data_IF_913866818611
#
_entry.id   IF_913866818611
#
_cell.length_a   1.000
_cell.length_b   1.000
_cell.length_c   1.000
_cell.angle_alpha   90.00
_cell.angle_beta   90.00
_cell.angle_gamma   90.00
#
_symmetry.space_group_name_H-M   'P 1'
#
loop_
_entity.id
_entity.type
_entity.pdbx_description
1 polymer ?
#
# COMPACT_ATOMS: atom_id res chain seq x y z
N UNK A 1 -9.80 -24.88 10.53
CA UNK A 1 -11.06 -23.98 10.98
C UNK A 1 -10.72 -22.60 11.77
N UNK A 2 -11.60 -22.08 11.25
CA UNK A 2 -11.68 -20.30 11.72
C UNK A 2 -12.00 -20.37 13.60
N UNK A 3 -11.53 -19.65 14.24
CA UNK A 3 -11.55 -19.71 15.71
C UNK A 3 -11.50 -18.22 16.09
N UNK A 4 -11.22 -17.57 15.21
CA UNK A 4 -11.50 -15.77 15.73
C UNK A 4 -11.30 -15.27 14.95
N UNK A 5 -11.63 -14.18 14.85
CA UNK A 5 -11.38 -12.64 13.93
C UNK A 5 -11.79 -11.36 14.94
N UNK A 6 -10.33 -10.36 14.49
CA UNK A 6 -10.27 -9.01 15.36
C UNK A 6 -9.99 -8.03 14.28
N UNK A 7 -10.46 -7.18 14.45
CA UNK A 7 -10.07 -5.65 13.78
C UNK A 7 -9.55 -4.93 14.59
N UNK A 8 -8.23 -4.64 14.04
CA UNK A 8 -7.26 -3.89 14.64
C UNK A 8 -7.47 -2.52 13.94
N UNK A 9 -7.82 -1.51 14.98
CA UNK A 9 -7.77 -0.05 14.08
C UNK A 9 -6.75 0.48 14.20
N UNK A 10 -5.45 0.20 15.40
CA UNK A 10 -4.23 0.66 15.35
C UNK A 10 -3.71 0.63 13.97
N UNK A 11 -3.61 -0.18 13.63
CA UNK A 11 -2.78 -1.25 12.43
C UNK A 11 -3.83 -1.12 10.85
N UNK A 12 -5.02 -0.72 11.08
CA UNK A 12 -5.92 -0.39 9.78
C UNK A 12 -5.59 -2.28 9.08
N UNK A 13 -5.98 -3.10 10.16
CA UNK A 13 -6.17 -4.95 9.42
C UNK A 13 -6.76 -5.29 10.54
N UNK A 14 -7.26 -6.39 9.52
CA UNK A 14 -8.61 -7.73 10.62
C UNK A 14 -7.37 -8.85 10.67
N UNK A 15 -7.41 -9.13 11.31
CA UNK A 15 -6.95 -10.41 11.87
C UNK A 15 -7.60 -11.65 12.04
N UNK A 16 -7.16 -13.01 11.36
CA UNK A 16 -8.16 -13.66 11.37
C UNK A 16 -7.47 -15.17 12.17
N UNK A 17 -7.60 -15.65 13.24
CA UNK A 17 -6.90 -16.44 14.02
C UNK A 17 -7.89 -18.05 13.62
N UNK A 18 -7.22 -18.52 13.05
CA UNK A 18 -7.35 -20.14 12.41
C UNK A 18 -6.60 -21.44 12.72
N UNK A 19 -7.10 -22.40 12.60
CA UNK A 19 -6.18 -23.89 13.29
C UNK A 19 -6.45 -24.54 11.93
N UNK A 20 -5.45 -24.29 11.13
CA UNK A 20 -5.34 -25.30 9.91
C UNK A 20 -4.78 -26.71 10.15
N UNK A 21 -5.74 -27.46 9.42
CA UNK A 21 -5.12 -28.93 9.49
C UNK A 21 -4.57 -29.19 7.98
N UNK A 22 -5.21 -28.75 7.22
CA UNK A 22 -5.20 -28.60 5.78
C UNK A 22 -4.80 -27.79 5.07
N UNK A 23 -4.23 -27.24 3.82
CA UNK A 23 -4.12 -26.40 3.26
C UNK A 23 -5.52 -26.14 2.59
N UNK A 24 -6.07 -24.49 3.02
CA UNK A 24 -7.23 -23.64 2.63
C UNK A 24 -7.40 -22.36 1.89
N UNK A 25 -8.13 -22.00 1.94
CA UNK A 25 -8.65 -20.76 0.83
C UNK A 25 -9.23 -20.07 1.46
N UNK A 26 -8.99 -18.50 2.15
CA UNK A 26 -9.41 -17.19 3.26
C UNK A 26 -10.24 -16.55 1.78
N UNK A 27 -11.94 -16.32 1.57
CA UNK A 27 -12.28 -15.38 1.27
C UNK A 27 -13.18 -14.51 2.23
N UNK A 28 -12.80 -13.34 2.21
CA UNK A 28 -13.12 -12.38 2.96
C UNK A 28 -13.23 -10.92 1.96
N UNK A 29 -14.65 -10.44 2.30
CA UNK A 29 -15.54 -9.04 2.04
C UNK A 29 -15.90 -8.00 2.96
N UNK A 30 -15.28 -7.53 3.38
CA UNK A 30 -15.47 -6.31 4.09
C UNK A 30 -16.04 -5.60 3.83
N UNK A 31 -17.05 -4.45 4.52
CA UNK A 31 -17.67 -3.77 3.97
C UNK A 31 -16.42 -2.45 4.36
N UNK A 32 -16.47 -1.82 3.20
CA UNK A 32 -15.66 -0.38 3.16
C UNK A 32 -15.30 0.26 4.33
N UNK A 33 -16.52 0.38 5.34
CA UNK A 33 -16.67 0.57 6.85
C UNK A 33 -15.89 0.77 7.45
N UNK A 34 -15.20 -0.95 7.05
CA UNK A 34 -14.47 -1.16 8.63
C UNK A 34 -13.11 -1.68 7.83
N UNK A 35 -13.06 -2.11 6.18
CA UNK A 35 -11.64 -2.10 6.37
C UNK A 35 -11.64 -1.44 4.48
N UNK A 36 -10.93 -0.59 4.43
CA UNK A 36 -10.89 -0.14 2.86
C UNK A 36 -9.76 -0.24 2.29
N UNK A 37 -8.79 -0.20 0.96
CA UNK A 37 -7.78 0.12 0.66
C UNK A 37 -6.86 -1.12 0.70
N UNK A 38 -7.11 -2.36 0.74
CA UNK A 38 -6.65 -3.72 0.89
C UNK A 38 -5.35 -3.71 0.48
N UNK A 39 -3.68 -3.74 -0.07
CA UNK A 39 -2.89 -3.56 -0.12
C UNK A 39 -1.64 -4.81 0.36
N UNK A 40 -2.07 -5.68 1.03
CA UNK A 40 -1.21 -6.55 1.71
C UNK A 40 -1.61 -7.66 2.62
N UNK A 41 -1.33 -8.70 2.39
CA UNK A 41 -2.33 -9.74 3.49
C UNK A 41 -1.16 -10.91 3.85
N UNK A 42 -0.80 -10.99 4.96
CA UNK A 42 -0.04 -11.97 6.01
C UNK A 42 -0.79 -13.28 5.91
N UNK A 43 0.35 -13.96 6.18
CA UNK A 43 -0.25 -15.62 6.37
C UNK A 43 0.95 -16.04 7.49
N UNK A 44 0.41 -16.19 8.85
CA UNK A 44 1.59 -16.24 9.94
C UNK A 44 2.60 -15.26 10.27
N UNK A 45 2.55 -13.97 9.78
CA UNK A 45 3.24 -12.83 9.73
C UNK A 45 3.81 -12.35 8.51
N UNK A 46 4.32 -13.54 7.67
CA UNK A 46 4.68 -13.45 5.99
C UNK A 46 3.96 -12.92 5.19
N UNK A 47 4.51 -11.85 4.45
CA UNK A 47 3.68 -11.68 2.97
C UNK A 47 3.35 -12.80 1.87
N UNK A 48 2.36 -13.19 1.97
CA UNK A 48 1.77 -14.29 0.88
C UNK A 48 1.48 -13.73 -0.70
N UNK A 49 2.60 -14.49 -1.25
CA UNK A 49 2.29 -14.16 -2.77
C UNK A 49 1.28 -15.03 -3.36
N UNK A 50 0.38 -15.78 -2.98
CA UNK A 50 -0.77 -16.27 -3.58
C UNK A 50 -2.32 -15.58 -3.08
N UNK A 51 -2.19 -14.35 -3.24
CA UNK A 51 -3.52 -13.55 -3.02
C UNK A 51 -3.77 -12.82 -3.96
N UNK A 52 -5.26 -12.89 -4.29
CA UNK A 52 -6.33 -12.03 -5.33
C UNK A 52 -6.96 -11.18 -4.69
N UNK A 53 -6.21 -9.63 -5.18
CA UNK A 53 -7.46 -8.85 -4.59
C UNK A 53 -8.29 -8.18 -5.61
N UNK A 54 -9.45 -7.85 -5.16
CA UNK A 54 -10.81 -7.46 -6.44
C UNK A 54 -11.65 -6.34 -5.56
N UNK A 55 -10.78 -5.28 -6.00
CA UNK A 55 -11.63 -3.99 -4.95
C UNK A 55 -11.22 -4.34 -3.69
N UNK A 56 -12.62 -4.57 -2.82
CA UNK A 56 -12.36 -5.33 -1.14
C UNK A 56 -12.51 -6.11 -0.51
N UNK A 57 -12.59 -7.46 -1.85
CA UNK A 57 -12.96 -8.43 -1.71
C UNK A 57 -11.04 -9.38 -1.95
N UNK A 58 -11.11 -10.23 -0.76
CA UNK A 58 -9.21 -10.75 -0.56
C UNK A 58 -9.51 -12.56 -0.82
N UNK A 59 -9.02 -12.90 -1.62
CA UNK A 59 -8.63 -14.41 -2.05
C UNK A 59 -7.49 -14.80 -1.38
N UNK A 60 -7.20 -15.33 -0.47
CA UNK A 60 -5.42 -15.88 -0.03
C UNK A 60 -5.70 -17.76 0.06
N UNK A 61 -4.86 -17.92 -0.46
CA UNK A 61 -4.24 -19.39 -0.05
C UNK A 61 -3.60 -19.41 1.19
N UNK A 62 -3.64 -20.58 2.24
CA UNK A 62 -2.45 -20.49 3.34
C UNK A 62 -2.73 -22.11 3.56
N UNK A 63 -1.25 -22.19 3.72
CA UNK A 63 -0.82 -24.41 3.69
C UNK A 63 -1.37 -24.37 4.94
N UNK A 64 -1.29 -25.25 5.36
CA UNK A 64 -2.10 -26.75 6.65
C UNK A 64 -0.94 -26.38 7.64
N UNK A 65 -1.33 -25.88 8.92
CA UNK A 65 -0.82 -25.17 10.31
C UNK A 65 -0.86 -23.96 10.63
N UNK A 66 -1.36 -23.03 9.24
CA UNK A 66 -1.41 -21.51 9.43
C UNK A 66 -2.22 -21.38 10.53
N UNK A 67 -2.21 -20.67 11.43
CA UNK A 67 -2.42 -19.53 12.59
C UNK A 67 -3.08 -18.79 12.60
N UNK A 68 -2.70 -17.60 11.52
CA UNK A 68 -2.91 -16.37 11.52
C UNK A 68 -2.85 -15.98 10.19
N UNK A 69 -4.06 -15.05 9.92
CA UNK A 69 -3.68 -14.25 8.50
C UNK A 69 -4.24 -12.98 8.81
N UNK A 70 -3.91 -11.75 8.32
CA UNK A 70 -3.92 -10.71 8.68
C UNK A 70 -4.40 -9.68 7.30
N UNK A 71 -5.37 -9.52 6.88
CA UNK A 71 -5.56 -8.41 5.62
C UNK A 71 -5.06 -7.00 6.30
N UNK A 72 -3.79 -6.52 5.58
CA UNK A 72 -3.83 -5.40 5.70
C UNK A 72 -4.10 -3.82 4.82
N UNK A 73 -5.34 -3.25 5.61
CA UNK A 73 -5.56 -2.39 4.16
C UNK A 73 -4.84 -0.92 4.46
N UNK A 74 -4.94 0.04 3.66
CA UNK A 74 -4.82 1.16 3.50
C UNK A 74 -5.60 2.28 4.16
N UNK A 75 -5.35 3.55 4.56
CA UNK A 75 -5.86 5.02 4.37
C UNK A 75 -4.97 5.49 3.60
N UNK A 76 -4.75 5.47 2.57
CA UNK A 76 -4.24 6.48 1.38
C UNK A 76 -4.79 7.20 0.55
N UNK A 77 -5.67 8.27 0.15
CA UNK A 77 -5.57 9.42 -0.75
C UNK A 77 -3.94 9.32 -0.95
N UNK A 78 -3.75 8.70 -2.25
CA UNK A 78 -2.51 9.16 -2.37
C UNK A 78 -1.97 10.60 -3.51
N UNK A 79 -1.64 11.46 -2.42
CA UNK A 79 -1.21 12.97 -2.82
C UNK A 79 -0.10 13.34 -3.37
N UNK A 80 0.80 11.56 -3.92
CA UNK A 80 1.80 11.81 -5.50
C UNK A 80 1.83 12.45 -6.67
N UNK A 81 0.79 12.87 -6.95
CA UNK A 81 0.37 13.54 -8.16
C UNK A 81 0.99 14.94 -7.54
N UNK A 82 -0.52 15.56 -6.75
CA UNK A 82 0.05 17.19 -6.71
C UNK A 82 1.47 17.24 -5.88
N UNK A 83 2.10 16.51 -5.21
CA UNK A 83 3.75 17.06 -4.72
C UNK A 83 4.19 16.57 -5.67
N UNK A 84 4.50 15.61 -6.83
CA UNK A 84 5.05 15.29 -7.97
C UNK A 84 4.86 16.49 -8.88
N UNK A 85 3.71 17.33 -9.14
CA UNK A 85 3.34 17.99 -9.72
C UNK A 85 3.67 19.53 -9.35
N UNK A 86 4.00 19.76 -8.01
CA UNK A 86 4.62 20.59 -7.59
C UNK A 86 6.24 20.84 -7.36
N UNK A 87 6.81 19.74 -7.20
CA UNK A 87 8.46 19.52 -6.79
C UNK A 87 8.58 19.84 -8.47
N UNK A 88 7.98 19.11 -9.87
CA UNK A 88 8.25 19.63 -10.95
C UNK A 88 8.24 20.62 -11.97
N UNK A 89 6.95 22.02 -10.76
CA UNK A 89 6.77 22.87 -11.21
C UNK A 89 7.84 24.01 -10.58
N UNK A 90 8.16 23.71 -9.60
CA UNK A 90 9.35 23.92 -8.88
C UNK A 90 10.88 24.08 -9.97
N UNK A 91 11.13 23.05 -10.07
CA UNK A 91 12.48 22.98 -10.41
C UNK A 91 12.19 23.80 -11.98
N UNK A 92 11.04 23.30 -12.81
CA UNK A 92 10.85 23.82 -14.59
C UNK A 92 11.27 25.98 -13.74
N UNK A 93 10.45 26.44 -13.07
CA UNK A 93 10.74 27.71 -12.55
C UNK A 93 12.23 28.15 -12.64
N UNK A 94 12.43 27.47 -11.43
CA UNK A 94 14.06 27.24 -11.23
C UNK A 94 15.02 27.46 -12.68
N UNK A 95 15.13 26.52 -13.48
CA UNK A 95 15.98 26.27 -14.30
C UNK A 95 15.62 27.69 -15.11
N UNK A 96 14.27 27.87 -15.74
CA UNK A 96 14.31 29.12 -16.47
C UNK A 96 15.22 30.47 -15.73
N UNK A 97 15.10 30.49 -14.63
CA UNK A 97 14.95 31.39 -13.93
C UNK A 97 16.76 31.74 -13.87
N UNK A 98 17.58 31.05 -13.24
CA UNK A 98 19.12 30.81 -13.52
C UNK A 98 19.37 30.26 -14.87
N UNK A 99 19.00 29.64 -15.75
CA UNK A 99 19.16 29.97 -17.57
C UNK A 99 18.96 31.22 -18.12
N UNK A 100 18.22 32.29 -17.82
CA UNK A 100 17.97 33.38 -18.33
C UNK A 100 18.86 34.37 -17.70
N UNK A 101 19.51 34.28 -16.35
CA UNK A 101 20.24 34.92 -15.63
C UNK A 101 21.51 34.59 -16.28
N UNK A 102 21.98 33.37 -16.49
CA UNK A 102 23.19 33.28 -17.08
C UNK A 102 23.16 33.29 -18.38
N UNK A 103 22.63 34.02 -19.35
CA UNK A 103 22.97 34.47 -20.57
C UNK A 103 23.44 35.95 -20.54
N UNK A 104 23.70 36.56 -19.45
CA UNK A 104 24.24 38.24 -19.63
C UNK A 104 25.10 38.42 -19.11
N UNK A 105 27.09 37.70 -19.43
CA UNK A 105 28.01 38.70 -18.93
C UNK A 105 29.31 38.10 -18.99
N UNK A 106 29.27 36.92 -19.48
CA UNK A 106 30.64 35.84 -20.19
C UNK A 106 31.38 36.63 -21.03
N UNK A 107 31.63 37.79 -20.88
CA UNK A 107 32.75 38.45 -22.09
C UNK A 107 34.02 37.95 -21.73
N UNK A 108 34.74 37.59 -22.13
CA UNK A 108 36.15 36.82 -22.09
C UNK A 108 36.63 37.92 -22.62
N UNK A 109 37.58 38.58 -21.20
CA UNK A 109 38.88 39.47 -21.34
C UNK A 109 39.66 38.69 -21.68
N UNK A 110 40.61 38.60 -22.65
CA UNK A 110 42.14 38.66 -22.83
C UNK A 110 43.20 39.40 -21.76
#
# INVERSE_FOLDING_TARGET
>A
MMTSAVVNTDNNSIIFYIDASDDGLLVVSPPKSVQEGIFMVLVDGEESNDVEIDGNTVTVMFPAGTKEIEIIGTYVIPEFGTIAAMILAVAIISIIVISSKSRLGIMPRY
#
